data_IF_621764226284
#
_entry.id   IF_621764226284
#
_cell.length_a   1.000
_cell.length_b   1.000
_cell.length_c   1.000
_cell.angle_alpha   90.00
_cell.angle_beta   90.00
_cell.angle_gamma   90.00
#
_symmetry.space_group_name_H-M   'P 1'
#
loop_
_entity.id
_entity.type
_entity.pdbx_description
1 polymer ?
#
# COMPACT_ATOMS: atom_id res chain seq x y z
N UNK A 1 55.05 -28.83 23.37
CA UNK A 1 53.92 -29.07 24.02
C UNK A 1 53.06 -27.63 23.40
N UNK A 2 51.89 -27.85 22.15
CA UNK A 2 51.06 -27.30 21.57
C UNK A 2 49.74 -26.63 22.38
N UNK A 3 49.73 -25.60 22.46
CA UNK A 3 48.67 -24.43 22.85
C UNK A 3 48.30 -23.70 22.03
N UNK A 4 47.04 -24.11 21.36
CA UNK A 4 46.64 -23.94 19.98
C UNK A 4 44.51 -24.24 20.04
N UNK A 5 43.88 -23.61 21.35
CA UNK A 5 42.36 -23.37 21.32
C UNK A 5 41.66 -22.86 21.75
N UNK A 6 42.14 -21.69 21.83
CA UNK A 6 41.27 -20.44 22.46
C UNK A 6 40.86 -19.16 21.57
N UNK A 7 41.03 -19.54 20.42
CA UNK A 7 40.32 -18.66 19.24
C UNK A 7 38.64 -18.93 19.07
N UNK A 8 38.58 -19.90 18.92
CA UNK A 8 37.33 -20.61 18.27
C UNK A 8 36.11 -20.04 19.02
N UNK A 9 36.00 -19.63 20.85
CA UNK A 9 34.59 -19.15 21.08
C UNK A 9 34.21 -18.07 20.85
N UNK A 10 35.35 -16.88 20.69
CA UNK A 10 34.65 -15.51 20.28
C UNK A 10 34.17 -15.56 18.70
N UNK A 11 35.08 -16.41 17.76
CA UNK A 11 34.56 -16.62 16.76
C UNK A 11 32.98 -16.90 16.19
N UNK A 12 32.80 -18.44 17.47
CA UNK A 12 31.30 -19.09 17.18
C UNK A 12 30.48 -18.48 18.54
N UNK A 13 30.72 -17.12 18.92
CA UNK A 13 29.56 -16.37 19.41
C UNK A 13 29.42 -15.50 18.03
N UNK A 14 30.37 -14.61 17.58
CA UNK A 14 29.93 -14.22 16.39
C UNK A 14 29.10 -14.98 15.38
N UNK A 15 29.47 -15.46 15.02
CA UNK A 15 28.78 -16.56 14.05
C UNK A 15 27.30 -16.79 14.68
N UNK A 16 27.09 -16.87 16.06
CA UNK A 16 26.16 -17.30 16.22
C UNK A 16 24.89 -15.88 16.32
N UNK A 17 25.38 -14.88 16.66
CA UNK A 17 25.11 -13.27 16.71
C UNK A 17 24.65 -13.16 14.91
N UNK A 18 25.39 -13.27 14.26
CA UNK A 18 25.55 -12.82 12.46
C UNK A 18 23.96 -14.09 12.34
N UNK A 19 24.41 -15.17 12.59
CA UNK A 19 23.15 -16.04 12.16
C UNK A 19 21.79 -15.82 12.62
N UNK A 20 21.82 -15.25 14.08
CA UNK A 20 20.63 -14.78 14.48
C UNK A 20 19.70 -13.37 13.52
N UNK A 21 21.09 -12.49 13.41
CA UNK A 21 20.53 -11.37 12.87
C UNK A 21 20.08 -11.71 11.73
N UNK A 22 20.49 -12.26 10.62
CA UNK A 22 20.34 -12.79 9.58
C UNK A 22 18.65 -13.17 9.80
N UNK A 23 18.31 -14.38 10.66
CA UNK A 23 17.47 -14.92 11.12
C UNK A 23 15.93 -14.07 11.23
N UNK A 24 16.49 -12.90 12.20
CA UNK A 24 15.63 -11.76 12.31
C UNK A 24 15.24 -10.94 10.63
N UNK A 25 16.29 -10.97 10.17
CA UNK A 25 16.21 -9.99 9.30
C UNK A 25 14.96 -10.91 7.82
N UNK A 26 15.33 -12.21 7.84
CA UNK A 26 14.64 -12.69 6.81
C UNK A 26 13.23 -12.35 7.44
N UNK A 27 12.43 -13.22 8.78
CA UNK A 27 11.63 -13.31 9.45
C UNK A 27 10.91 -11.50 9.33
N UNK A 28 11.59 -10.84 9.25
CA UNK A 28 11.12 -9.03 9.67
C UNK A 28 10.45 -9.08 7.69
N UNK A 29 11.30 -9.54 6.65
CA UNK A 29 11.20 -9.46 5.73
C UNK A 29 9.96 -10.42 5.13
N UNK A 30 9.81 -11.66 5.56
CA UNK A 30 8.36 -12.17 5.28
C UNK A 30 7.42 -11.62 5.95
N UNK A 31 7.24 -11.05 7.11
CA UNK A 31 6.14 -10.36 7.67
C UNK A 31 5.86 -8.96 7.45
N UNK A 32 6.75 -8.24 7.02
CA UNK A 32 6.47 -6.91 5.98
C UNK A 32 5.62 -7.51 4.94
N UNK A 33 6.23 -8.44 4.39
CA UNK A 33 5.73 -9.33 2.72
C UNK A 33 3.77 -9.37 3.06
N UNK A 34 3.87 -9.93 3.87
CA UNK A 34 2.60 -10.09 4.20
C UNK A 34 1.80 -9.08 4.66
N UNK A 35 2.13 -8.49 5.45
CA UNK A 35 1.64 -7.52 6.39
C UNK A 35 0.28 -6.53 5.69
N UNK A 36 0.47 -6.70 4.40
CA UNK A 36 -0.70 -5.86 3.36
C UNK A 36 -1.26 -6.50 2.51
N UNK A 37 -1.72 -7.64 2.72
CA UNK A 37 -2.76 -8.07 1.44
C UNK A 37 -4.03 -8.92 2.35
N UNK A 38 -4.49 -7.45 2.39
CA UNK A 38 -6.23 -7.29 3.25
C UNK A 38 -6.95 -7.99 1.79
N UNK A 39 -7.81 -9.97 1.83
CA UNK A 39 -8.80 -10.06 1.52
C UNK A 39 -10.22 -9.82 1.65
N UNK A 40 -11.13 -9.29 1.24
CA UNK A 40 -12.55 -8.60 1.61
C UNK A 40 -13.27 -9.26 1.17
N UNK A 41 -12.87 -10.59 -0.21
CA UNK A 41 -14.06 -11.13 -1.12
C UNK A 41 -15.11 -11.23 0.20
N UNK A 42 -15.09 -12.19 1.32
CA UNK A 42 -16.06 -12.90 1.87
C UNK A 42 -16.38 -11.83 2.99
N UNK A 43 -15.48 -10.96 3.42
CA UNK A 43 -16.36 -9.96 4.70
C UNK A 43 -17.78 -9.20 4.97
N UNK A 44 -18.20 -9.43 3.84
CA UNK A 44 -19.89 -8.87 3.67
C UNK A 44 -19.81 -7.43 4.05
N UNK A 45 -18.67 -6.80 3.48
CA UNK A 45 -18.63 -5.00 3.29
C UNK A 45 -18.64 -4.72 2.01
N UNK A 46 -19.62 -3.92 2.02
CA UNK A 46 -19.94 -2.88 0.86
C UNK A 46 -18.59 -2.08 0.52
N UNK A 47 -18.30 -2.19 -0.31
CA UNK A 47 -16.76 -1.32 -1.17
C UNK A 47 -16.95 -0.25 -1.97
N UNK A 48 -16.04 0.75 -1.79
CA UNK A 48 -16.20 2.17 -2.83
C UNK A 48 -14.97 2.55 -2.82
N UNK A 49 -14.44 2.40 -4.01
CA UNK A 49 -12.73 2.82 -4.70
C UNK A 49 -13.49 4.34 -5.59
N UNK A 50 -12.29 5.56 -5.43
CA UNK A 50 -12.57 6.46 -6.17
C UNK A 50 -10.95 6.57 -6.24
N UNK A 51 -10.47 6.71 -7.82
CA UNK A 51 -8.55 7.56 -7.86
C UNK A 51 -9.10 8.35 -9.30
N UNK A 52 -8.46 9.42 -9.10
CA UNK A 52 -7.75 10.29 -10.16
C UNK A 52 -7.52 9.57 -11.45
N UNK A 53 -7.76 10.25 -12.75
CA UNK A 53 -7.01 9.59 -14.42
C UNK A 53 -5.58 9.95 -13.94
N UNK A 54 -5.28 11.42 -13.49
CA UNK A 54 -3.91 11.56 -13.51
C UNK A 54 -3.20 11.09 -12.07
N UNK A 55 -2.92 10.45 -11.37
CA UNK A 55 -3.10 9.73 -10.56
C UNK A 55 -2.08 9.44 -10.74
N UNK A 56 -0.11 9.90 -10.41
CA UNK A 56 0.75 9.23 -11.16
C UNK A 56 1.53 8.34 -9.55
N UNK A 57 0.94 8.73 -8.54
CA UNK A 57 1.45 7.80 -7.18
C UNK A 57 0.53 6.54 -6.87
N UNK A 58 -0.52 5.84 -7.53
CA UNK A 58 -1.42 5.11 -7.43
C UNK A 58 -0.03 4.22 -8.61
N UNK A 59 0.22 2.54 -7.64
CA UNK A 59 0.71 1.77 -8.62
C UNK A 59 -0.50 1.35 -9.34
N UNK A 60 -0.82 1.67 -10.49
CA UNK A 60 -1.96 1.00 -11.47
C UNK A 60 -2.17 -0.50 -11.46
N UNK A 61 -0.79 -1.26 -12.39
CA UNK A 61 -0.55 -2.24 -12.02
C UNK A 61 -1.06 -3.22 -11.22
N UNK A 62 -0.34 -2.74 -9.79
CA UNK A 62 -0.92 -3.29 -8.63
C UNK A 62 -2.17 -2.99 -7.94
N UNK A 63 -2.88 -2.24 -8.44
CA UNK A 63 -4.09 -1.80 -8.00
C UNK A 63 -5.01 -3.24 -8.44
N UNK A 64 -4.61 -3.20 -10.17
CA UNK A 64 -5.60 -4.40 -10.68
C UNK A 64 -5.50 -5.59 -10.49
N UNK A 65 -4.17 -5.64 -9.83
CA UNK A 65 -3.85 -7.07 -9.94
C UNK A 65 -4.27 -7.82 -8.43
N UNK A 66 -4.78 -6.71 -7.53
CA UNK A 66 -5.18 -6.82 -6.21
C UNK A 66 -6.70 -6.24 -6.26
N UNK A 67 -7.21 -6.58 -7.09
CA UNK A 67 -8.98 -6.30 -7.04
C UNK A 67 -9.71 -7.41 -6.96
N UNK A 68 -8.88 -8.65 -7.42
CA UNK A 68 -9.49 -9.61 -6.72
C UNK A 68 -9.82 -10.00 -5.12
N UNK A 69 -8.92 -9.19 -4.50
CA UNK A 69 -9.17 -9.02 -3.29
C UNK A 69 -10.12 -8.50 -2.71
N UNK A 70 -11.66 -7.84 -3.47
CA UNK A 70 -12.71 -7.00 -3.09
C UNK A 70 -13.61 -7.43 -3.21
N UNK A 71 -14.60 -7.20 -2.93
CA UNK A 71 -15.71 -7.82 -3.05
C UNK A 71 -16.43 -7.14 -4.19
N UNK A 72 -17.36 -8.67 -5.13
CA UNK A 72 -17.64 -8.61 -6.37
C UNK A 72 -18.03 -7.50 -6.83
N UNK A 73 -19.16 -6.30 -6.24
CA UNK A 73 -20.29 -5.54 -6.09
C UNK A 73 -19.44 -4.55 -6.22
N UNK A 74 -17.93 -4.45 -5.35
CA UNK A 74 -17.24 -3.50 -5.29
C UNK A 74 -17.66 -1.97 -6.42
N UNK A 75 -18.07 -0.80 -5.94
CA UNK A 75 -18.11 0.80 -6.76
C UNK A 75 -16.64 0.85 -7.11
N UNK A 76 -16.48 1.25 -8.22
CA UNK A 76 -15.44 2.14 -8.57
C UNK A 76 -15.64 3.32 -9.63
N UNK A 77 -15.20 4.33 -9.24
CA UNK A 77 -15.18 5.84 -10.16
C UNK A 77 -14.21 6.82 -9.83
N UNK A 78 -13.37 6.57 -11.36
CA UNK A 78 -12.29 7.44 -11.75
C UNK A 78 -12.78 8.89 -12.03
N UNK A 79 -11.64 9.58 -11.11
CA UNK A 79 -12.10 10.92 -11.81
C UNK A 79 -11.56 11.47 -12.22
N UNK A 80 -11.79 12.19 -13.63
CA UNK A 80 -11.26 12.47 -14.83
C UNK A 80 -10.45 13.96 -14.66
N UNK A 81 -9.36 13.68 -14.93
CA UNK A 81 -8.34 15.10 -14.80
C UNK A 81 -8.25 15.01 -13.49
N UNK A 82 -8.53 14.23 -12.27
CA UNK A 82 -7.93 14.50 -11.05
C UNK A 82 -7.04 13.64 -10.65
N UNK A 83 -5.50 13.89 -9.86
CA UNK A 83 -4.18 13.59 -9.91
C UNK A 83 -4.84 12.82 -7.94
N UNK A 84 -3.52 12.34 -7.29
CA UNK A 84 -3.51 11.68 -6.23
C UNK A 84 -3.58 13.08 -5.29
N UNK A 85 -3.23 14.03 -5.33
CA UNK A 85 -3.05 15.09 -3.89
C UNK A 85 -4.47 15.55 -3.92
N UNK A 86 -5.00 15.85 -4.64
CA UNK A 86 -6.30 16.44 -5.42
C UNK A 86 -7.43 15.75 -4.47
N UNK A 87 -7.42 15.27 -3.68
CA UNK A 87 -8.27 14.24 -2.47
C UNK A 87 -8.02 15.49 -1.38
N UNK A 88 -6.56 15.88 -0.72
CA UNK A 88 -6.67 16.86 0.11
C UNK A 88 -5.92 18.08 0.19
N UNK A 89 -5.70 18.44 1.03
CA UNK A 89 -5.17 20.15 1.04
C UNK A 89 -4.09 19.99 1.58
N UNK A 90 -3.17 19.04 0.99
CA UNK A 90 -1.47 19.07 1.51
C UNK A 90 -1.12 19.61 0.66
N UNK A 91 -1.63 19.81 -0.44
CA UNK A 91 -0.50 20.40 -2.20
C UNK A 91 0.08 19.22 -2.59
N UNK A 92 0.59 19.54 -4.13
CA UNK A 92 1.10 18.79 -4.79
C UNK A 92 2.06 17.49 -4.29
N UNK A 93 2.12 16.27 -4.54
CA UNK A 93 3.22 14.91 -4.16
C UNK A 93 4.29 15.10 -5.45
N UNK A 94 5.60 14.79 -4.71
CA UNK A 94 6.34 13.98 -5.61
C UNK A 94 5.96 12.62 -6.58
N UNK A 95 5.99 13.20 -7.79
CA UNK A 95 5.45 11.82 -8.58
C UNK A 95 3.60 11.73 -8.45
N UNK A 96 3.51 12.48 -8.48
CA UNK A 96 1.73 12.46 -9.25
C UNK A 96 1.53 13.23 -10.49
N UNK A 97 0.96 13.04 -11.20
CA UNK A 97 0.37 13.69 -12.11
C UNK A 97 -0.31 15.41 -12.16
N UNK A 98 -0.11 15.71 -13.46
CA UNK A 98 -0.80 17.29 -13.29
C UNK A 98 -1.96 16.84 -13.59
N UNK A 99 -2.74 17.97 -12.39
CA UNK A 99 -4.32 17.15 -12.68
C UNK A 99 -4.85 18.81 -13.76
N UNK A 100 -5.95 17.82 -14.23
CA UNK A 100 -6.99 19.00 -15.35
C UNK A 100 -7.93 19.76 -14.63
N UNK A 101 -8.15 19.17 -13.65
CA UNK A 101 -9.36 19.93 -12.69
C UNK A 101 -8.65 20.17 -11.75
N UNK A 102 -9.26 21.53 -10.87
CA UNK A 102 -9.16 21.97 -9.17
C UNK A 102 -8.87 20.88 -8.89
N UNK A 103 -8.46 21.38 -7.38
CA UNK A 103 -8.67 20.47 -6.02
C UNK A 103 -10.09 20.58 -5.83
N UNK A 104 -10.88 21.53 -5.67
CA UNK A 104 -12.03 22.15 -5.12
C UNK A 104 -12.96 21.10 -5.94
N UNK A 105 -12.81 21.50 -7.34
CA UNK A 105 -13.47 20.44 -8.30
C UNK A 105 -13.20 18.99 -7.74
N UNK A 106 -11.96 18.30 -8.03
CA UNK A 106 -11.86 16.83 -7.70
C UNK A 106 -12.82 16.50 -6.41
N UNK A 107 -12.35 17.74 -5.61
CA UNK A 107 -13.40 16.96 -4.19
C UNK A 107 -14.58 17.04 -4.07
N UNK A 108 -14.76 18.19 -4.58
CA UNK A 108 -16.53 17.94 -5.25
C UNK A 108 -16.85 16.78 -5.32
N UNK A 109 -16.47 16.13 -6.57
CA UNK A 109 -17.00 15.59 -7.50
C UNK A 109 -16.49 13.97 -6.12
N UNK A 110 -15.68 13.97 -5.88
CA UNK A 110 -15.12 12.94 -4.55
C UNK A 110 -16.73 12.82 -3.56
N UNK A 111 -17.19 13.91 -3.21
CA UNK A 111 -17.99 14.18 -2.21
C UNK A 111 -19.12 13.51 -3.03
N UNK A 112 -19.60 14.30 -4.01
CA UNK A 112 -20.74 13.76 -4.98
C UNK A 112 -21.30 12.37 -4.97
N UNK A 113 -19.90 12.19 -5.15
CA UNK A 113 -19.96 10.51 -5.82
C UNK A 113 -20.04 9.62 -4.61
N UNK A 114 -19.33 10.16 -3.50
CA UNK A 114 -19.47 9.26 -2.27
C UNK A 114 -20.93 9.18 -1.90
N UNK A 115 -21.15 10.82 -2.00
CA UNK A 115 -22.67 10.99 -1.01
C UNK A 115 -23.71 9.88 -2.22
N UNK A 116 -23.91 9.91 -3.21
CA UNK A 116 -24.56 9.16 -4.22
C UNK A 116 -24.33 7.62 -3.67
N UNK A 117 -23.38 7.22 -3.88
CA UNK A 117 -23.21 5.46 -3.47
C UNK A 117 -23.73 5.42 -2.08
N UNK A 118 -23.36 5.98 -0.97
CA UNK A 118 -23.74 5.86 0.11
C UNK A 118 -26.08 6.24 0.47
N UNK A 119 -26.37 6.60 0.02
CA UNK A 119 -27.72 7.11 -0.33
C UNK A 119 -28.17 5.99 -1.32
N UNK A 120 -27.40 4.65 -2.14
CA UNK A 120 -28.05 4.01 -2.94
C UNK A 120 -28.59 2.89 -1.37
N UNK A 121 -28.75 2.90 -0.49
CA UNK A 121 -29.25 2.01 0.18
C UNK A 121 -30.90 2.15 0.46
#
# INVERSE_FOLDING_TARGET
MKNQKKKSFPRRVFLCLLAVLLAVYVAFGVYVNDYYHADLTDSGLRVYAAYGSEDGVLNREKYEADRINLPQDTTETVIDGGCHAGFGSYGAQKGDGAPVISAEEQQRQTADTLAAWMNLQ
#
